data_IF_847097669360
#
_entry.id   IF_847097669360
#
_cell.length_a   1.000
_cell.length_b   1.000
_cell.length_c   1.000
_cell.angle_alpha   90.00
_cell.angle_beta   90.00
_cell.angle_gamma   90.00
#
_symmetry.space_group_name_H-M   'P 1'
#
loop_
_entity.id
_entity.type
_entity.pdbx_description
1 polymer ?
#
# COMPACT_ATOMS: atom_id res chain seq x y z
N UNK A 1 -7.91 23.35 -10.21
CA UNK A 1 -8.02 22.19 -9.18
C UNK A 1 -8.52 23.23 -7.70
N UNK A 2 -9.65 22.74 -7.58
CA UNK A 2 -10.28 23.19 -6.20
C UNK A 2 -9.35 22.62 -5.26
N UNK A 3 -8.84 23.54 -4.40
CA UNK A 3 -8.06 23.55 -3.00
C UNK A 3 -9.02 22.18 -2.07
N UNK A 4 -8.36 21.60 -1.90
CA UNK A 4 -8.64 20.30 -0.90
C UNK A 4 -9.67 20.81 0.30
N UNK A 5 -10.87 20.12 0.33
CA UNK A 5 -11.52 20.66 1.55
C UNK A 5 -10.66 19.89 2.83
N UNK A 6 -11.03 21.26 3.56
CA UNK A 6 -9.94 21.15 5.05
C UNK A 6 -11.40 20.30 5.99
N UNK A 7 -11.00 19.61 6.35
CA UNK A 7 -12.18 18.74 7.73
C UNK A 7 -11.49 19.28 9.04
N UNK A 8 -12.66 20.37 9.69
CA UNK A 8 -12.15 20.78 11.27
C UNK A 8 -12.99 19.51 12.08
N UNK A 9 -11.83 19.15 12.64
CA UNK A 9 -12.70 18.49 14.28
C UNK A 9 -12.93 19.07 15.06
N UNK A 10 -14.09 19.87 15.21
CA UNK A 10 -14.21 20.48 16.83
C UNK A 10 -14.15 19.87 17.78
N UNK A 11 -13.10 19.74 18.15
CA UNK A 11 -13.65 19.09 20.53
C UNK A 11 -13.98 19.83 21.29
N UNK A 12 -14.87 20.25 21.83
CA UNK A 12 -15.39 20.81 23.06
C UNK A 12 -14.71 21.26 24.00
N UNK A 13 -13.74 20.40 24.15
CA UNK A 13 -12.93 20.45 25.55
C UNK A 13 -11.86 21.01 25.70
N UNK A 14 -11.05 21.77 24.79
CA UNK A 14 -9.97 22.55 24.54
C UNK A 14 -8.77 21.74 24.48
N UNK A 15 -8.76 20.29 23.46
CA UNK A 15 -7.71 19.47 23.48
C UNK A 15 -7.27 20.16 21.53
N UNK A 16 -6.01 19.74 21.53
CA UNK A 16 -5.37 19.93 19.89
C UNK A 16 -6.20 19.45 18.97
N UNK A 17 -6.52 20.64 18.15
CA UNK A 17 -7.22 20.51 16.81
C UNK A 17 -6.37 19.66 16.21
N UNK A 18 -6.81 19.19 15.65
CA UNK A 18 -5.84 18.04 14.23
C UNK A 18 -6.90 18.37 12.74
N UNK A 19 -5.97 19.31 12.27
CA UNK A 19 -6.39 19.31 10.62
C UNK A 19 -6.24 18.90 9.91
N UNK A 20 -7.53 18.32 8.93
CA UNK A 20 -7.10 17.05 7.98
C UNK A 20 -6.80 17.41 6.55
N UNK A 21 -6.27 17.66 5.63
CA UNK A 21 -6.42 17.77 4.41
C UNK A 21 -6.93 16.89 3.51
N UNK A 22 -7.74 17.26 2.69
CA UNK A 22 -7.97 16.44 1.20
C UNK A 22 -7.31 16.07 0.37
N UNK A 23 -6.69 14.74 0.17
CA UNK A 23 -6.26 14.59 -1.30
C UNK A 23 -7.15 14.01 -2.16
N UNK A 24 -8.10 14.00 -2.03
CA UNK A 24 -9.07 13.39 -3.01
C UNK A 24 -8.86 11.98 -3.16
N UNK A 25 -9.51 11.85 -4.37
CA UNK A 25 -9.91 10.32 -4.48
C UNK A 25 -10.94 9.39 -4.42
N UNK A 26 -10.73 8.22 -5.43
CA UNK A 26 -12.11 7.71 -4.84
C UNK A 26 -12.27 6.33 -3.88
N UNK A 27 -11.45 6.29 -2.66
CA UNK A 27 -11.80 5.08 -2.28
C UNK A 27 -12.41 4.45 -1.59
N UNK A 28 -12.27 2.62 -1.87
CA UNK A 28 -12.81 1.76 -1.38
C UNK A 28 -11.91 1.01 -0.42
N UNK A 29 -11.12 0.86 -0.36
CA UNK A 29 -10.25 0.64 0.98
C UNK A 29 -9.40 1.75 1.33
N UNK A 30 -8.99 1.61 3.42
CA UNK A 30 -8.27 2.05 3.63
C UNK A 30 -6.82 2.50 2.91
N UNK A 31 -6.39 3.15 2.99
CA UNK A 31 -4.94 3.79 2.49
C UNK A 31 -3.89 2.86 3.12
N UNK A 32 -2.44 2.76 2.66
CA UNK A 32 -1.16 2.20 2.55
C UNK A 32 -0.29 3.38 2.61
N UNK A 33 0.66 3.36 3.42
CA UNK A 33 1.96 4.30 3.21
C UNK A 33 3.07 3.76 3.42
N UNK A 34 3.83 3.97 2.77
CA UNK A 34 5.06 3.86 2.86
C UNK A 34 6.45 5.17 2.15
N UNK A 35 7.43 4.86 2.74
CA UNK A 35 8.92 5.98 2.57
C UNK A 35 10.14 5.09 2.70
N UNK A 36 10.42 5.71 1.23
CA UNK A 36 11.62 5.30 1.10
C UNK A 36 13.02 5.72 1.16
N UNK A 37 13.15 7.22 1.31
CA UNK A 37 14.03 8.38 1.81
C UNK A 37 13.24 9.24 3.06
N UNK A 38 14.30 10.06 3.30
CA UNK A 38 13.77 11.36 4.06
C UNK A 38 13.03 12.55 3.52
N UNK A 39 11.89 12.80 3.91
CA UNK A 39 10.66 13.71 3.24
C UNK A 39 10.37 13.18 1.82
N UNK A 40 10.44 11.85 2.00
CA UNK A 40 9.66 11.46 0.39
C UNK A 40 8.55 10.04 0.58
N UNK A 41 7.31 9.81 0.72
CA UNK A 41 6.81 8.89 0.74
C UNK A 41 5.43 8.65 -0.51
N UNK A 42 4.99 7.67 -0.87
CA UNK A 42 4.20 7.64 -1.36
C UNK A 42 2.88 6.38 -0.51
N UNK A 43 1.23 6.87 -1.35
CA UNK A 43 -0.02 6.35 -0.46
C UNK A 43 -0.90 5.69 -1.69
N UNK A 44 -1.18 4.65 -1.10
CA UNK A 44 -2.00 3.83 -1.93
C UNK A 44 -3.24 3.50 -1.05
N UNK A 45 -4.61 2.96 -2.19
CA UNK A 45 -5.56 2.72 -2.19
C UNK A 45 -6.10 2.52 -3.22
N UNK A 46 -7.08 0.82 -2.94
CA UNK A 46 -8.06 0.01 -3.90
C UNK A 46 -9.19 1.53 -3.87
N UNK A 47 -9.82 1.74 -5.24
CA UNK A 47 -10.31 2.77 -5.75
C UNK A 47 -12.00 1.70 -5.74
N UNK A 48 -12.98 2.65 -6.17
CA UNK A 48 -14.11 1.97 -6.26
C UNK A 48 -14.12 1.21 -7.77
N UNK A 49 -13.47 1.48 -8.57
CA UNK A 49 -13.09 0.92 -9.94
C UNK A 49 -12.17 -0.77 -9.19
N UNK A 50 -11.88 -1.22 -8.49
CA UNK A 50 -11.05 -2.31 -8.17
C UNK A 50 -9.69 -1.90 -8.43
N UNK A 51 -8.93 -1.38 -8.87
CA UNK A 51 -7.65 -1.22 -9.37
C UNK A 51 -7.20 -0.05 -7.94
N UNK A 52 -5.48 -0.21 -7.85
CA UNK A 52 -4.72 0.20 -7.10
C UNK A 52 -4.31 1.68 -7.79
N UNK A 53 -4.51 2.68 -6.95
CA UNK A 53 -4.39 4.18 -7.28
C UNK A 53 -3.35 4.63 -5.84
N UNK A 54 -2.50 5.56 -6.37
CA UNK A 54 -1.70 6.07 -5.84
C UNK A 54 -1.12 7.60 -6.20
N UNK A 55 -0.17 8.17 -4.84
CA UNK A 55 -0.12 9.64 -5.27
C UNK A 55 1.35 9.94 -4.25
N UNK A 56 1.57 10.51 -4.71
CA UNK A 56 3.43 10.75 -4.18
C UNK A 56 3.75 11.88 -3.19
N UNK A 57 4.49 12.21 -2.49
CA UNK A 57 4.76 13.29 -2.13
C UNK A 57 6.42 13.49 -2.74
N UNK A 58 6.69 14.16 -3.08
CA UNK A 58 8.41 14.14 -3.52
C UNK A 58 9.32 15.25 -2.62
N UNK A 59 9.23 15.76 -1.21
CA UNK A 59 9.75 16.57 -0.17
C UNK A 59 9.39 18.07 -0.89
N UNK A 60 8.52 18.35 -1.44
CA UNK A 60 8.05 19.87 -1.65
C UNK A 60 6.43 19.92 -2.06
N UNK A 61 5.83 18.87 -3.05
CA UNK A 61 4.93 18.96 -3.41
C UNK A 61 3.99 17.22 -3.32
N UNK A 62 2.32 17.33 -3.30
CA UNK A 62 1.74 15.82 -3.97
C UNK A 62 1.98 15.94 -5.20
N UNK A 63 1.93 14.69 -5.86
CA UNK A 63 1.84 14.29 -7.25
C UNK A 63 0.37 14.16 -7.66
N UNK A 64 -0.50 13.97 -8.85
CA UNK A 64 -1.80 13.30 -8.47
C UNK A 64 -1.90 12.04 -8.77
N UNK A 65 -3.27 11.59 -8.51
CA UNK A 65 -3.43 10.26 -8.64
C UNK A 65 -2.95 9.80 -10.03
N UNK A 66 -2.26 8.32 -10.03
CA UNK A 66 -2.24 7.54 -10.73
C UNK A 66 -2.47 5.86 -10.43
N UNK A 67 -3.20 5.09 -11.68
CA UNK A 67 -3.63 4.15 -11.74
C UNK A 67 -2.56 3.23 -11.74
N UNK A 68 -2.54 2.55 -11.05
CA UNK A 68 -1.59 1.16 -11.04
C UNK A 68 -2.45 0.03 -11.16
N UNK A 69 -3.36 0.17 -11.74
CA UNK A 69 -3.97 -1.31 -12.11
C UNK A 69 -4.57 -2.29 -11.25
N UNK A 70 -4.56 -3.60 -11.76
CA UNK A 70 -5.01 -4.57 -10.79
C UNK A 70 -6.71 -4.62 -10.69
N UNK A 71 -6.67 -6.09 -10.46
CA UNK A 71 -7.97 -6.52 -9.85
C UNK A 71 -8.06 -7.34 -8.67
N UNK A 72 -8.53 -6.08 -7.72
CA UNK A 72 -8.16 -6.45 -6.28
C UNK A 72 -9.42 -5.90 -5.40
N UNK A 73 -9.45 -6.78 -4.37
CA UNK A 73 -10.14 -6.04 -2.99
C UNK A 73 -9.34 -6.19 -1.20
N UNK A 74 -10.23 -5.73 -0.75
CA UNK A 74 -10.24 -5.52 0.76
C UNK A 74 -8.84 -4.43 0.75
N UNK A 75 -7.80 -4.21 1.45
CA UNK A 75 -7.25 -3.31 1.82
C UNK A 75 -5.56 -3.73 1.28
N UNK A 76 -4.87 -2.91 0.53
CA UNK A 76 -3.10 -2.67 0.32
C UNK A 76 -2.39 -2.76 1.47
N UNK A 77 -1.03 -2.94 1.21
CA UNK A 77 0.34 -3.08 2.30
C UNK A 77 0.84 -2.77 1.63
N UNK A 78 1.97 -1.57 2.42
CA UNK A 78 2.90 -1.29 1.66
C UNK A 78 4.30 -1.42 2.33
N UNK A 79 5.61 -1.30 1.48
CA UNK A 79 6.75 -1.58 2.29
C UNK A 79 7.67 -0.90 1.72
N UNK A 80 8.94 -0.65 1.92
CA UNK A 80 9.91 -0.12 1.02
C UNK A 80 11.45 -1.29 1.91
N UNK A 81 12.39 -1.39 1.38
CA UNK A 81 13.65 -1.11 2.11
C UNK A 81 14.74 -0.45 1.68
N UNK A 82 14.25 0.53 1.23
CA UNK A 82 14.89 1.70 1.12
C UNK A 82 14.83 2.67 -0.69
N UNK A 83 16.08 3.51 -0.93
CA UNK A 83 16.05 4.07 -1.89
C UNK A 83 16.00 3.29 -3.18
N UNK A 84 14.76 3.93 -4.61
CA UNK A 84 14.71 3.00 -5.41
C UNK A 84 13.80 1.91 -5.48
N UNK A 85 13.26 1.54 -4.11
CA UNK A 85 12.32 0.27 -3.69
C UNK A 85 11.05 0.52 -3.17
N UNK A 86 10.04 0.26 -4.01
CA UNK A 86 8.37 0.48 -2.77
C UNK A 86 8.08 -1.03 -3.50
N UNK A 87 7.47 -1.79 -2.32
CA UNK A 87 6.45 -3.10 -2.62
C UNK A 87 5.29 -2.68 -2.35
N UNK A 88 4.27 -3.25 -3.03
CA UNK A 88 3.04 -3.14 -2.86
C UNK A 88 2.11 -4.60 -2.93
N UNK A 89 1.29 -4.83 -1.58
CA UNK A 89 0.64 -6.22 -1.43
C UNK A 89 -1.14 -5.89 -1.44
N UNK A 90 -1.79 -6.38 -2.14
CA UNK A 90 -3.14 -6.65 -1.50
C UNK A 90 -3.77 -8.21 -2.50
N UNK A 91 -4.54 -8.40 -1.96
CA UNK A 91 -5.78 -9.83 -2.14
C UNK A 91 -6.23 -9.26 -3.76
N UNK A 92 -6.11 -10.54 -4.14
CA UNK A 92 -7.12 -9.86 -6.11
C UNK A 92 -8.43 -10.47 -5.84
N UNK A 93 -9.21 -10.62 -6.35
CA UNK A 93 -10.45 -11.15 -6.59
C UNK A 93 -10.83 -12.44 -6.36
N UNK A 94 -9.53 -13.16 -6.87
CA UNK A 94 -9.28 -14.72 -6.76
C UNK A 94 -9.21 -15.29 -5.67
N UNK A 95 -8.60 -14.19 -4.57
CA UNK A 95 -7.86 -14.42 -3.48
C UNK A 95 -6.92 -14.70 -3.07
N UNK A 96 -6.02 -14.89 -4.40
CA UNK A 96 -4.41 -15.01 -4.50
C UNK A 96 -3.77 -13.23 -3.48
N UNK A 97 -2.57 -13.67 -3.40
CA UNK A 97 -1.52 -12.38 -2.95
C UNK A 97 -0.93 -11.94 -4.13
N UNK A 98 -1.14 -10.99 -4.31
CA UNK A 98 -0.78 -10.29 -5.69
C UNK A 98 0.33 -8.93 -5.28
N UNK A 99 1.32 -8.42 -5.68
CA UNK A 99 2.50 -8.21 -5.42
C UNK A 99 2.41 -6.99 -6.89
N UNK A 100 2.55 -6.22 -6.24
CA UNK A 100 3.88 -4.68 -7.70
C UNK A 100 4.54 -4.46 -6.60
N UNK A 101 6.14 -3.77 -7.50
CA UNK A 101 6.88 -3.35 -7.24
C UNK A 101 7.82 -2.42 -8.25
N UNK A 102 8.30 -1.02 -7.63
CA UNK A 102 8.89 -0.51 -8.09
C UNK A 102 10.26 -0.51 -8.08
N UNK A 103 11.29 -0.27 -8.74
CA UNK A 103 12.72 -0.72 -8.91
C UNK A 103 13.44 -1.19 -10.15
N UNK A 104 14.63 -1.13 -10.55
CA UNK A 104 14.77 -0.18 -10.01
C UNK A 104 14.94 1.58 -10.70
N UNK A 105 14.08 1.37 -11.90
CA UNK A 105 13.57 2.98 -11.95
C UNK A 105 11.82 3.05 -12.80
N UNK A 106 11.62 1.95 -12.61
CA UNK A 106 10.13 2.21 -13.26
C UNK A 106 9.32 0.81 -12.29
N UNK A 107 8.08 1.07 -12.35
CA UNK A 107 7.10 -0.03 -11.88
C UNK A 107 7.00 -1.50 -13.05
N UNK A 108 7.16 -2.84 -12.05
CA UNK A 108 7.00 -3.52 -12.47
C UNK A 108 5.56 -4.32 -13.02
N UNK A 109 5.21 -4.84 -13.56
CA UNK A 109 4.41 -5.75 -14.02
C UNK A 109 3.48 -6.30 -12.39
N UNK A 110 1.94 -6.24 -12.24
CA UNK A 110 1.20 -7.22 -10.95
C UNK A 110 1.84 -8.25 -11.53
N UNK A 111 2.00 -9.13 -10.36
CA UNK A 111 2.43 -10.61 -10.29
C UNK A 111 1.82 -11.16 -9.57
N UNK A 112 1.07 -12.52 -9.65
CA UNK A 112 0.76 -13.57 -8.31
C UNK A 112 1.16 -14.07 -7.65
N UNK A 113 1.42 -14.10 -6.39
CA UNK A 113 2.27 -15.12 -5.26
C UNK A 113 1.33 -16.23 -5.13
N UNK A 114 0.34 -16.39 -5.31
CA UNK A 114 -0.27 -17.40 -4.88
C UNK A 114 -0.99 -17.55 -4.04
N UNK A 115 -1.67 -18.64 -3.26
CA UNK A 115 -2.14 -18.68 -1.72
C UNK A 115 -3.82 -18.27 -2.28
N UNK A 116 -4.54 -18.79 -1.19
CA UNK A 116 -5.83 -18.19 -0.36
C UNK A 116 -5.97 -17.73 0.72
N UNK A 117 -6.05 -16.14 0.96
CA UNK A 117 -6.09 -15.67 2.31
C UNK A 117 -7.66 -15.00 2.36
N UNK A 118 -7.66 -14.72 3.33
CA UNK A 118 -9.12 -14.73 3.93
C UNK A 118 -9.12 -13.42 5.04
N UNK A 119 -8.24 -12.72 4.84
CA UNK A 119 -7.73 -11.49 5.31
C UNK A 119 -6.78 -10.36 4.30
N UNK A 120 -6.79 -9.51 4.58
CA UNK A 120 -5.85 -8.38 3.95
C UNK A 120 -4.24 -9.05 4.36
N UNK A 121 -3.36 -8.70 3.47
CA UNK A 121 -2.53 -8.99 4.00
C UNK A 121 -1.25 -7.74 4.78
N UNK A 122 -0.60 -7.92 5.55
CA UNK A 122 0.04 -7.26 6.28
C UNK A 122 1.77 -7.15 5.81
N UNK A 123 2.41 -6.39 5.27
CA UNK A 123 4.19 -6.40 4.53
C UNK A 123 5.08 -5.84 5.34
N UNK A 124 6.15 -6.16 5.97
CA UNK A 124 7.20 -5.31 6.28
C UNK A 124 8.75 -5.74 5.95
N UNK A 125 9.53 -4.58 6.01
CA UNK A 125 11.20 -5.16 5.85
C UNK A 125 11.60 -4.66 6.80
N UNK A 126 13.19 -5.68 7.28
CA UNK A 126 14.00 -4.97 8.14
C UNK A 126 15.17 -4.54 7.60
N UNK A 127 15.13 -4.74 5.95
CA UNK A 127 16.47 -4.08 5.46
C UNK A 127 16.14 -5.13 3.99
N UNK A 128 17.56 -4.18 3.37
CA UNK A 128 17.71 -4.48 2.10
C UNK A 128 17.50 -6.45 1.62
N UNK A 129 16.74 -6.48 0.74
CA UNK A 129 16.49 -7.78 0.01
C UNK A 129 15.72 -8.79 0.76
N UNK A 130 14.96 -7.84 1.76
CA UNK A 130 14.05 -9.18 2.41
C UNK A 130 13.00 -8.39 3.04
N UNK A 131 11.77 -8.88 2.24
CA UNK A 131 10.70 -8.76 2.88
C UNK A 131 9.70 -10.15 3.39
N UNK A 132 8.74 -9.49 4.29
CA UNK A 132 8.12 -10.39 4.75
C UNK A 132 6.43 -10.18 5.01
N UNK A 133 5.72 -11.08 4.22
CA UNK A 133 4.01 -10.76 4.12
C UNK A 133 3.28 -11.77 5.04
N UNK A 134 2.14 -11.22 5.74
CA UNK A 134 1.68 -11.92 6.69
C UNK A 134 0.45 -11.77 6.26
N UNK A 135 -0.30 -13.00 6.28
CA UNK A 135 -2.18 -12.91 5.62
C UNK A 135 -2.94 -14.45 6.81
N UNK A 136 -4.24 -14.07 6.75
CA UNK A 136 -5.04 -15.27 7.40
C UNK A 136 -5.39 -16.39 6.50
N UNK A 137 -4.62 -17.44 6.96
CA UNK A 137 -5.49 -18.57 5.64
C UNK A 137 -7.15 -18.92 5.92
N UNK A 138 -7.81 -20.41 5.35
CA UNK A 138 -8.94 -20.50 5.28
C UNK A 138 -9.10 -20.92 6.51
N UNK A 139 -8.36 -21.92 7.21
CA UNK A 139 -8.45 -22.63 8.47
C UNK A 139 -8.31 -21.63 9.61
N UNK A 140 -8.21 -20.05 9.42
CA UNK A 140 -7.70 -19.21 10.23
C UNK A 140 -6.30 -19.05 11.05
N UNK A 141 -5.51 -19.48 10.37
CA UNK A 141 -3.87 -20.25 10.65
C UNK A 141 -2.88 -18.30 9.97
N UNK A 142 -1.78 -18.27 10.55
CA UNK A 142 -1.08 -17.11 9.80
C UNK A 142 -0.40 -17.74 8.63
N UNK A 143 -0.56 -17.43 7.67
CA UNK A 143 0.17 -17.37 6.66
C UNK A 143 1.73 -16.58 6.56
N UNK A 144 2.64 -17.07 5.89
CA UNK A 144 3.91 -16.21 5.70
C UNK A 144 4.57 -16.62 4.40
N UNK A 145 4.52 -15.67 4.15
CA UNK A 145 5.58 -15.38 2.38
C UNK A 145 6.57 -14.37 2.93
N UNK A 146 8.20 -14.70 2.02
CA UNK A 146 9.51 -14.19 2.27
C UNK A 146 9.94 -14.55 1.17
N UNK A 147 10.44 -12.83 0.66
CA UNK A 147 11.54 -12.55 -0.01
C UNK A 147 12.55 -12.53 0.39
N UNK A 148 14.06 -13.34 0.02
CA UNK A 148 15.03 -13.01 0.59
C UNK A 148 16.19 -12.52 -0.36
N UNK A 149 16.03 -11.75 -1.07
CA UNK A 149 16.65 -11.07 -1.93
C UNK A 149 16.87 -11.94 -3.64
N UNK A 150 15.99 -13.05 -3.35
CA UNK A 150 16.32 -13.55 -4.88
C UNK A 150 15.35 -15.06 -5.10
N UNK A 151 14.55 -15.46 -4.42
CA UNK A 151 13.23 -16.31 -4.55
C UNK A 151 11.98 -16.02 -3.21
N UNK A 152 11.09 -16.01 -3.69
CA UNK A 152 10.16 -15.99 -2.88
C UNK A 152 9.92 -17.07 -2.15
N UNK A 153 9.81 -17.56 -0.63
CA UNK A 153 9.14 -19.01 0.02
C UNK A 153 8.10 -18.76 1.09
N UNK A 154 7.21 -19.79 0.74
CA UNK A 154 6.19 -19.83 1.62
C UNK A 154 6.33 -21.02 2.53
N UNK A 155 5.76 -20.44 3.87
CA UNK A 155 5.90 -21.41 4.86
C UNK A 155 4.32 -21.59 4.87
#
# INVERSE_FOLDING_TARGET
MPAGSTFEISENDGGARVNWDSLGGSLASTPAVTSWAQNEMQVFSIFTDGQLWSRYWDGDAWHEWHAQGGELTGNPTACSWGADRIDVFARGRDGALWHLWYGPDSWQPWESLGGQMTSDPSASSWGRDRIDVFARGEEGDLLHAAWDGKTWSFA
#
